data_IF_792128816294
#
_entry.id   IF_792128816294
#
_cell.length_a   1.000
_cell.length_b   1.000
_cell.length_c   1.000
_cell.angle_alpha   90.00
_cell.angle_beta   90.00
_cell.angle_gamma   90.00
#
_symmetry.space_group_name_H-M   'P 1'
#
loop_
_entity.id
_entity.type
_entity.pdbx_description
1 polymer ?
#
# COMPACT_ATOMS: atom_id res chain seq x y z
N UNK A 1 1.97 -10.17 -3.14
CA UNK A 1 2.79 -9.39 -1.94
C UNK A 1 3.00 -8.51 -2.89
N UNK A 2 3.26 -6.89 -2.83
CA UNK A 2 3.45 -5.64 -3.13
C UNK A 2 4.03 -5.23 -1.85
N UNK A 3 5.79 -4.75 -1.84
CA UNK A 3 6.55 -4.53 -1.04
C UNK A 3 6.66 -2.49 -1.60
N UNK A 4 6.90 -1.62 -0.75
CA UNK A 4 6.66 -0.02 -0.86
C UNK A 4 5.65 0.39 -1.90
N UNK A 5 5.03 0.20 -1.47
CA UNK A 5 3.08 0.88 -1.90
C UNK A 5 3.21 2.63 -1.75
N UNK A 6 4.27 2.52 -2.84
CA UNK A 6 4.57 4.75 -3.19
C UNK A 6 4.26 4.64 -4.20
N UNK A 7 5.38 5.37 -5.03
CA UNK A 7 5.21 5.30 -6.08
C UNK A 7 4.75 4.42 -7.36
N UNK A 8 5.80 3.65 -7.60
CA UNK A 8 5.40 2.82 -7.94
C UNK A 8 4.59 1.09 -7.88
N UNK A 9 4.85 0.90 -6.10
CA UNK A 9 3.72 -0.10 -5.46
C UNK A 9 2.75 0.50 -5.56
N UNK A 10 2.57 1.60 -5.25
CA UNK A 10 0.51 1.96 -5.25
C UNK A 10 0.15 2.14 -6.48
N UNK A 11 1.20 2.14 -7.37
CA UNK A 11 0.27 2.04 -8.81
C UNK A 11 -0.02 0.69 -9.05
N UNK A 12 1.18 -0.33 -9.18
CA UNK A 12 0.78 -2.39 -9.01
C UNK A 12 -0.01 -2.44 -8.10
N UNK A 13 -0.40 -1.73 -7.28
CA UNK A 13 -1.61 -2.87 -5.98
C UNK A 13 -2.91 -2.16 -6.67
N UNK A 14 -2.47 -0.15 -6.95
CA UNK A 14 -4.08 -0.70 -7.68
C UNK A 14 -4.48 -1.05 -9.17
N UNK A 15 -3.68 -1.63 -9.96
CA UNK A 15 -4.00 -2.34 -11.46
C UNK A 15 -4.49 -3.55 -10.44
N UNK A 16 -3.85 -4.46 -9.74
CA UNK A 16 -3.91 -5.40 -9.41
C UNK A 16 -5.59 -5.38 -8.55
N UNK A 17 -5.72 -4.30 -7.77
CA UNK A 17 -7.05 -4.25 -7.05
C UNK A 17 -8.10 -3.99 -8.13
N UNK A 18 -8.01 -3.34 -9.33
CA UNK A 18 -8.99 -3.19 -10.06
C UNK A 18 -9.05 -4.28 -11.01
N UNK A 19 -7.92 -5.32 -11.10
CA UNK A 19 -8.31 -6.22 -12.01
C UNK A 19 -8.78 -7.74 -11.55
N UNK A 20 -8.99 -7.25 -10.23
CA UNK A 20 -10.17 -8.44 -9.57
C UNK A 20 -8.95 -9.20 -8.92
N UNK A 21 -7.64 -8.91 -8.67
CA UNK A 21 -7.19 -10.13 -7.30
C UNK A 21 -7.50 -10.00 -5.92
N UNK A 22 -7.93 -11.04 -5.73
CA UNK A 22 -8.83 -11.28 -4.73
C UNK A 22 -8.09 -11.25 -3.43
N UNK A 23 -6.79 -11.08 -3.03
CA UNK A 23 -5.81 -10.74 -1.82
C UNK A 23 -4.79 -10.24 -2.10
N UNK A 24 -4.34 -9.04 -1.52
CA UNK A 24 -3.01 -8.22 -1.30
C UNK A 24 -2.29 -8.26 -0.14
N UNK A 25 -1.19 -8.28 -0.05
CA UNK A 25 -0.47 -8.36 1.03
C UNK A 25 0.50 -7.25 1.00
N UNK A 26 0.37 -6.32 1.53
CA UNK A 26 0.94 -5.06 1.25
C UNK A 26 1.73 -4.80 2.45
N UNK A 27 3.08 -3.94 1.80
CA UNK A 27 4.29 -3.55 2.57
C UNK A 27 4.55 -2.08 2.55
N UNK A 28 4.39 -1.12 3.28
CA UNK A 28 5.22 -0.22 3.61
C UNK A 28 5.12 0.97 4.71
N UNK A 29 6.52 1.01 5.10
CA UNK A 29 6.68 1.75 6.33
C UNK A 29 7.24 3.39 6.37
N UNK A 30 6.23 3.98 7.44
CA UNK A 30 6.69 5.18 7.14
C UNK A 30 5.13 5.97 7.13
N UNK A 31 5.16 7.52 7.49
CA UNK A 31 4.04 8.08 7.35
C UNK A 31 4.10 9.50 5.82
N UNK A 32 3.42 9.57 5.46
CA UNK A 32 2.91 10.47 4.38
C UNK A 32 3.56 12.35 4.88
N UNK A 33 4.08 12.34 3.40
CA UNK A 33 5.05 13.49 3.41
C UNK A 33 4.72 14.38 2.01
N UNK A 34 4.60 15.85 2.23
CA UNK A 34 3.94 16.79 1.39
C UNK A 34 4.72 15.69 0.04
N UNK A 35 6.40 16.13 0.10
CA UNK A 35 7.09 15.63 -1.42
C UNK A 35 6.64 14.16 -2.22
N UNK A 36 5.87 13.23 -0.99
CA UNK A 36 5.26 11.95 -1.98
C UNK A 36 4.05 12.15 -3.10
N UNK A 37 3.17 13.58 -2.58
CA UNK A 37 1.94 13.36 -3.41
C UNK A 37 2.15 13.74 -5.08
N UNK A 38 3.35 13.97 -5.61
CA UNK A 38 3.39 14.44 -7.15
C UNK A 38 3.28 12.74 -7.32
N UNK A 39 3.95 11.75 -7.13
CA UNK A 39 3.94 10.49 -7.75
C UNK A 39 3.02 9.04 -6.82
N UNK A 40 2.63 9.62 -5.54
CA UNK A 40 2.02 8.25 -4.85
C UNK A 40 0.78 8.51 -4.78
N UNK A 41 -0.15 7.75 -6.11
CA UNK A 41 -1.46 7.54 -6.31
C UNK A 41 -2.60 7.45 -5.25
N UNK A 42 -2.60 6.32 -4.66
CA UNK A 42 -2.98 6.17 -3.43
C UNK A 42 -3.18 7.14 -2.58
N UNK A 43 -2.18 8.04 -1.91
CA UNK A 43 -2.29 9.18 -1.35
C UNK A 43 -2.75 10.13 -1.67
N UNK A 44 -3.34 10.86 -0.53
CA UNK A 44 -4.19 12.19 -0.82
C UNK A 44 -3.52 13.47 0.30
N UNK A 45 -3.95 14.60 0.04
CA UNK A 45 -3.20 15.87 0.70
C UNK A 45 -4.15 15.96 2.34
N UNK A 46 -5.26 15.43 2.62
CA UNK A 46 -5.99 15.26 3.90
C UNK A 46 -5.33 14.59 4.94
N UNK A 47 -4.44 13.17 3.92
CA UNK A 47 -3.49 12.67 5.02
C UNK A 47 -2.40 12.86 5.36
N UNK A 48 -1.78 13.85 5.06
CA UNK A 48 -0.22 14.05 5.33
C UNK A 48 -0.18 13.90 7.30
N UNK A 49 1.12 13.13 7.19
CA UNK A 49 0.80 12.75 8.72
C UNK A 49 0.54 11.32 9.60
N UNK A 50 -0.18 10.78 8.14
CA UNK A 50 -0.65 9.25 8.79
C UNK A 50 0.20 8.38 8.07
N UNK A 51 -0.05 7.29 8.61
CA UNK A 51 1.11 5.65 7.87
C UNK A 51 0.28 5.34 6.42
N UNK A 52 1.31 5.81 5.75
CA UNK A 52 0.80 5.28 3.97
C UNK A 52 0.33 4.22 3.99
N UNK A 53 0.60 3.15 5.00
CA UNK A 53 -0.26 1.99 4.53
C UNK A 53 -1.58 1.57 5.06
N UNK A 54 -1.82 2.37 6.08
CA UNK A 54 -3.44 2.87 6.14
C UNK A 54 -3.80 3.03 4.97
N UNK A 55 -3.12 4.06 4.36
CA UNK A 55 -4.38 5.58 3.55
C UNK A 55 -4.29 4.69 2.48
N UNK A 56 -3.59 3.38 1.32
CA UNK A 56 -3.40 2.66 0.67
C UNK A 56 -4.51 1.42 1.19
N UNK A 57 -4.59 1.11 1.95
CA UNK A 57 -5.81 0.07 2.48
C UNK A 57 -6.67 1.08 2.21
N UNK A 58 -7.44 2.24 3.05
CA UNK A 58 -8.45 3.14 2.21
C UNK A 58 -8.78 3.38 1.06
N UNK A 59 -7.64 3.72 0.74
CA UNK A 59 -8.13 3.70 -1.29
C UNK A 59 -8.16 2.32 -1.90
N UNK A 60 -7.95 1.54 -1.70
CA UNK A 60 -7.85 0.35 -2.21
C UNK A 60 -9.17 -0.85 -1.82
N UNK A 61 -9.62 0.09 -0.77
CA UNK A 61 -11.32 -1.10 0.09
C UNK A 61 -11.98 -0.30 -0.94
N UNK A 62 -12.00 1.59 -0.67
CA UNK A 62 -12.87 1.93 -1.67
C UNK A 62 -12.83 1.92 -3.02
N UNK A 63 -12.11 1.59 -3.62
CA UNK A 63 -11.85 0.91 -5.30
C UNK A 63 -12.91 -0.43 -5.17
N UNK A 64 -12.76 -1.58 -4.66
CA UNK A 64 -12.83 -2.88 -4.48
C UNK A 64 -13.00 -3.66 -3.43
N UNK A 65 -14.08 -2.84 -2.64
CA UNK A 65 -14.61 -3.38 -1.27
C UNK A 65 -14.42 -4.95 -1.22
N UNK A 66 -14.71 -5.83 -2.11
CA UNK A 66 -14.12 -7.50 -2.21
C UNK A 66 -12.72 -8.10 -1.92
N UNK A 67 -11.37 -6.74 -1.74
CA UNK A 67 -10.39 -7.10 -1.68
C UNK A 67 -9.80 -7.49 -0.26
N UNK A 68 -9.40 -8.45 0.18
CA UNK A 68 -8.88 -9.04 1.34
C UNK A 68 -7.40 -8.06 1.27
N UNK A 69 -7.24 -7.00 2.08
CA UNK A 69 -5.82 -6.74 2.73
C UNK A 69 -5.20 -6.93 3.58
N UNK A 70 -3.79 -7.55 3.62
CA UNK A 70 -2.93 -7.81 4.80
C UNK A 70 -2.16 -6.64 4.87
N UNK A 71 -1.99 -5.69 5.42
CA UNK A 71 -1.75 -4.25 5.86
C UNK A 71 0.06 -4.64 6.57
N UNK A 72 1.24 -4.30 6.13
CA UNK A 72 2.05 -4.35 7.07
C UNK A 72 2.92 -3.04 7.16
N UNK A 73 2.78 -2.15 8.22
CA UNK A 73 3.42 -1.47 8.43
C UNK A 73 5.08 -0.85 8.36
N UNK A 74 5.50 -1.58 8.05
CA UNK A 74 7.43 -1.94 7.63
C UNK A 74 7.49 -2.33 6.07
N UNK A 75 8.77 -1.96 6.20
CA UNK A 75 9.60 -1.99 5.28
C UNK A 75 10.21 -3.43 4.92
N UNK A 76 10.04 -4.12 3.73
CA UNK A 76 10.94 -5.67 3.15
C UNK A 76 12.14 -5.27 4.36
N UNK A 77 12.44 -6.40 4.79
CA UNK A 77 14.06 -6.24 5.14
C UNK A 77 14.60 -7.87 5.10
N UNK A 78 15.50 -8.59 5.66
CA UNK A 78 16.16 -9.64 5.39
C UNK A 78 15.67 -10.30 6.78
N UNK A 79 14.72 -9.72 7.89
CA UNK A 79 14.19 -10.15 9.03
C UNK A 79 13.13 -10.41 9.48
N UNK A 80 12.33 -10.30 7.63
CA UNK A 80 10.55 -10.21 7.51
C UNK A 80 10.23 -10.99 6.57
N UNK A 81 11.26 -11.00 5.47
CA UNK A 81 11.15 -11.22 4.16
C UNK A 81 10.25 -12.59 4.04
N UNK A 82 11.43 -13.71 5.14
CA UNK A 82 10.47 -14.74 4.74
C UNK A 82 9.09 -15.59 5.11
N UNK A 83 8.40 -14.74 6.58
CA UNK A 83 7.33 -14.19 6.63
C UNK A 83 6.04 -13.64 5.82
N UNK A 84 6.57 -12.51 4.98
CA UNK A 84 5.98 -12.02 4.07
C UNK A 84 5.25 -12.53 3.00
N UNK A 85 6.35 -13.21 2.56
CA UNK A 85 6.04 -14.18 1.12
C UNK A 85 5.30 -15.57 1.16
N UNK A 86 5.97 -16.27 2.20
CA UNK A 86 5.60 -17.97 2.50
C UNK A 86 5.98 -18.46 1.56
#
# INVERSE_FOLDING_TARGET
MVSRVGGLGGLVAYELAAAGVGRLVLAHGGTLKPSDLNRQLLMRHDALGQARIDIATESLTALNPRLEIVAVPENVSEANATELVG
#
